data_IF_601922856992
#
_entry.id   IF_601922856992
#
_cell.length_a   1.000
_cell.length_b   1.000
_cell.length_c   1.000
_cell.angle_alpha   90.00
_cell.angle_beta   90.00
_cell.angle_gamma   90.00
#
_symmetry.space_group_name_H-M   'P 1'
#
loop_
_entity.id
_entity.type
_entity.pdbx_description
1 polymer ?
#
# COMPACT_ATOMS: atom_id res chain seq x y z
N UNK A 1 -6.66 -49.84 68.31
CA UNK A 1 -6.16 -50.40 67.45
C UNK A 1 -4.50 -49.90 66.66
N UNK A 2 -4.01 -49.91 65.23
CA UNK A 2 -2.81 -49.69 64.74
C UNK A 2 -3.70 -48.58 63.96
N UNK A 3 -3.11 -47.58 63.78
CA UNK A 3 -3.02 -46.77 62.40
C UNK A 3 -2.58 -47.31 61.24
N UNK A 4 -3.38 -47.46 60.44
CA UNK A 4 -3.10 -48.07 58.81
C UNK A 4 -2.31 -46.47 57.79
N UNK A 5 -0.92 -46.90 58.02
CA UNK A 5 -0.29 -46.07 56.89
C UNK A 5 -0.70 -46.09 55.57
N UNK A 6 -1.10 -45.46 54.99
CA UNK A 6 -1.30 -45.40 53.41
C UNK A 6 0.26 -45.48 52.33
N UNK A 7 0.87 -46.54 51.87
CA UNK A 7 1.71 -46.21 50.98
C UNK A 7 1.27 -45.60 49.93
N UNK A 8 1.98 -44.62 49.83
CA UNK A 8 2.10 -43.85 48.03
C UNK A 8 2.86 -45.03 47.47
N UNK A 9 2.01 -44.79 46.01
CA UNK A 9 2.42 -45.68 44.71
C UNK A 9 3.55 -44.79 44.08
N UNK A 10 4.35 -45.63 43.18
CA UNK A 10 5.12 -45.28 42.14
C UNK A 10 4.59 -44.05 41.31
N UNK A 11 3.69 -44.51 40.71
CA UNK A 11 2.87 -43.94 39.96
C UNK A 11 2.09 -41.98 40.84
N UNK A 12 1.68 -42.35 41.88
CA UNK A 12 2.04 -41.34 42.72
C UNK A 12 3.13 -39.95 42.51
N UNK A 13 4.07 -40.95 42.70
CA UNK A 13 5.24 -40.04 43.10
C UNK A 13 5.69 -39.69 41.24
N UNK A 14 5.38 -40.20 40.30
CA UNK A 14 5.31 -39.81 38.93
C UNK A 14 4.85 -38.70 38.65
N UNK A 15 3.49 -38.79 38.88
CA UNK A 15 2.76 -37.73 38.63
C UNK A 15 2.73 -36.87 39.40
N UNK A 16 3.07 -36.48 40.43
CA UNK A 16 3.45 -35.15 41.74
C UNK A 16 4.69 -35.11 41.19
N UNK A 17 5.34 -35.50 40.26
CA UNK A 17 6.59 -35.12 40.00
C UNK A 17 6.29 -34.00 38.73
N UNK A 18 5.81 -34.61 37.56
CA UNK A 18 5.28 -34.53 36.28
C UNK A 18 4.51 -32.69 36.21
N UNK A 19 3.58 -32.99 37.59
CA UNK A 19 2.56 -31.32 37.68
C UNK A 19 3.85 -30.36 38.25
N UNK A 20 4.65 -30.67 39.28
CA UNK A 20 5.43 -29.58 39.80
C UNK A 20 6.26 -29.09 38.47
N UNK A 21 7.09 -30.19 37.38
CA UNK A 21 7.61 -29.78 36.45
C UNK A 21 6.75 -28.61 35.37
N UNK A 22 5.58 -29.41 35.30
CA UNK A 22 4.71 -28.58 34.31
C UNK A 22 4.61 -26.47 35.34
N UNK A 23 4.91 -26.71 36.43
CA UNK A 23 4.47 -25.39 37.34
C UNK A 23 5.71 -24.90 37.31
N UNK A 24 6.50 -25.28 37.00
CA UNK A 24 7.75 -24.57 37.27
C UNK A 24 8.26 -23.97 35.73
N UNK A 25 7.89 -24.84 35.01
CA UNK A 25 7.51 -24.41 33.41
C UNK A 25 6.91 -23.03 33.26
N UNK A 26 5.60 -23.11 33.99
CA UNK A 26 4.73 -22.38 33.68
C UNK A 26 5.39 -20.62 34.28
N UNK A 27 5.96 -21.05 35.47
CA UNK A 27 6.71 -20.03 36.02
C UNK A 27 8.20 -19.00 35.31
N UNK A 28 8.26 -20.17 35.37
CA UNK A 28 9.84 -19.73 34.48
C UNK A 28 9.44 -18.50 33.12
N UNK A 29 7.93 -19.30 32.39
CA UNK A 29 7.50 -18.80 31.18
C UNK A 29 7.55 -17.29 31.89
N UNK A 30 6.61 -17.05 32.86
CA UNK A 30 5.95 -15.87 33.05
C UNK A 30 7.21 -14.59 33.73
N UNK A 31 8.47 -15.49 34.25
CA UNK A 31 9.63 -14.53 34.57
C UNK A 31 10.15 -14.14 33.67
N UNK A 32 10.61 -15.20 32.21
CA UNK A 32 11.49 -14.96 31.21
C UNK A 32 10.35 -13.68 30.58
N UNK A 33 9.15 -13.60 29.93
CA UNK A 33 7.77 -12.97 30.01
C UNK A 33 7.98 -11.54 30.45
N UNK A 34 8.05 -11.75 31.46
CA UNK A 34 8.00 -10.04 32.07
C UNK A 34 9.47 -9.80 31.70
N UNK A 35 10.42 -10.29 32.36
CA UNK A 35 11.47 -9.51 32.45
C UNK A 35 11.62 -9.02 30.91
N UNK A 36 11.41 -9.80 29.77
CA UNK A 36 11.15 -9.15 28.37
C UNK A 36 10.27 -7.94 28.16
N UNK A 37 9.31 -7.96 28.91
CA UNK A 37 8.47 -7.19 29.07
C UNK A 37 8.73 -5.78 29.35
N UNK A 38 9.47 -6.03 30.74
CA UNK A 38 10.27 -4.93 32.11
C UNK A 38 11.17 -4.12 30.74
N UNK A 39 12.10 -4.96 30.27
CA UNK A 39 13.31 -4.62 29.31
C UNK A 39 12.60 -3.80 27.97
N UNK A 40 11.47 -4.44 27.45
CA UNK A 40 10.53 -3.56 26.37
C UNK A 40 10.33 -2.07 26.93
N UNK A 41 9.62 -2.00 28.03
CA UNK A 41 9.30 -0.48 28.34
C UNK A 41 10.12 0.02 29.14
N UNK A 42 11.05 -0.28 30.00
CA UNK A 42 12.31 0.49 30.13
C UNK A 42 13.57 0.98 29.69
N UNK A 43 13.99 0.26 28.42
CA UNK A 43 15.09 0.40 27.82
C UNK A 43 14.70 0.38 26.30
N UNK A 44 14.12 -0.33 25.87
CA UNK A 44 13.73 -0.37 24.29
C UNK A 44 12.82 0.61 23.81
N UNK A 45 11.68 0.32 24.60
CA UNK A 45 10.62 1.83 24.37
C UNK A 45 11.24 3.32 24.31
N UNK A 46 11.74 3.65 25.34
CA UNK A 46 12.75 5.16 25.45
C UNK A 46 13.74 5.13 24.56
N UNK A 47 14.80 4.15 24.54
CA UNK A 47 15.65 4.97 23.31
C UNK A 47 14.72 4.78 21.78
N UNK A 48 13.89 4.10 21.59
CA UNK A 48 13.37 4.07 20.33
C UNK A 48 12.42 5.93 20.19
N UNK A 49 11.55 6.48 21.47
CA UNK A 49 11.13 7.28 21.24
C UNK A 49 12.01 8.35 21.14
N UNK A 50 13.65 8.14 22.14
CA UNK A 50 14.16 9.31 21.69
C UNK A 50 14.76 9.32 20.25
N UNK A 51 15.27 8.17 19.84
CA UNK A 51 15.75 7.94 18.37
C UNK A 51 14.88 8.58 17.08
N UNK A 52 13.34 8.66 17.66
CA UNK A 52 12.34 9.53 16.59
C UNK A 52 12.85 10.68 16.85
N UNK A 53 13.05 11.40 18.45
CA UNK A 53 12.63 12.89 18.42
C UNK A 53 14.46 13.41 17.65
N UNK A 54 15.07 12.40 17.70
CA UNK A 54 16.66 12.99 16.97
C UNK A 54 16.10 12.52 15.27
N UNK A 55 15.88 12.07 15.10
CA UNK A 55 15.03 12.18 13.56
C UNK A 55 14.56 13.39 13.32
N UNK A 56 13.17 14.20 14.31
CA UNK A 56 12.56 15.07 14.41
C UNK A 56 13.38 16.50 14.58
N UNK A 57 13.75 16.46 15.45
CA UNK A 57 15.36 17.64 15.37
C UNK A 57 15.97 17.69 14.28
N UNK A 58 16.90 16.26 13.76
CA UNK A 58 17.49 16.08 12.68
C UNK A 58 16.67 17.06 11.13
N UNK A 59 14.95 16.66 10.93
CA UNK A 59 14.65 17.23 10.13
C UNK A 59 14.14 18.63 10.36
N UNK A 60 13.89 19.37 11.25
CA UNK A 60 13.42 21.03 11.30
C UNK A 60 15.12 21.86 11.41
N UNK A 61 16.18 21.03 12.37
CA UNK A 61 17.63 21.82 12.28
C UNK A 61 18.31 21.78 10.38
N UNK A 62 17.88 20.68 9.75
CA UNK A 62 18.28 20.89 8.75
C UNK A 62 17.92 22.61 8.00
N UNK A 63 18.49 23.19 7.51
CA UNK A 63 18.83 24.98 6.96
C UNK A 63 17.64 24.50 5.73
N UNK A 64 16.68 24.85 5.70
CA UNK A 64 15.42 24.51 5.11
C UNK A 64 16.10 25.53 3.40
N UNK A 65 16.22 24.82 2.76
CA UNK A 65 17.18 25.10 1.58
C UNK A 65 15.78 25.62 0.20
N UNK A 66 16.29 26.75 0.20
CA UNK A 66 15.42 27.42 -0.42
C UNK A 66 15.64 28.62 -1.24
N UNK A 67 15.28 28.75 -2.39
CA UNK A 67 16.02 29.16 -3.70
C UNK A 67 16.28 30.69 -3.87
N UNK A 68 17.40 31.38 -4.08
CA UNK A 68 17.90 32.22 -4.93
C UNK A 68 18.95 31.67 -5.59
N UNK A 69 19.29 32.15 -6.72
CA UNK A 69 20.74 31.98 -7.25
C UNK A 69 21.24 33.83 -8.10
N UNK A 70 22.21 33.83 -7.74
CA UNK A 70 23.46 35.03 -8.15
C UNK A 70 23.03 35.39 -9.80
N UNK A 71 23.21 36.21 -9.99
CA UNK A 71 23.21 36.38 -11.63
C UNK A 71 25.09 35.98 -12.30
N UNK A 72 24.53 35.73 -13.28
CA UNK A 72 26.04 35.67 -13.49
C UNK A 72 27.00 37.02 -14.67
N UNK A 73 27.42 37.35 -13.76
CA UNK A 73 28.54 37.88 -14.92
C UNK A 73 29.87 37.85 -14.34
N UNK A 74 30.71 38.62 -15.57
CA UNK A 74 31.85 37.89 -15.91
C UNK A 74 33.31 38.38 -15.02
N UNK A 75 34.71 37.83 -14.46
CA UNK A 75 35.77 37.85 -14.39
C UNK A 75 36.17 39.18 -13.32
N UNK A 76 36.03 38.71 -11.93
CA UNK A 76 37.62 38.95 -11.78
C UNK A 76 37.87 38.21 -10.57
N UNK A 77 38.89 37.56 -10.47
CA UNK A 77 40.27 37.07 -9.24
C UNK A 77 39.63 36.05 -8.10
N UNK A 78 40.92 34.59 -7.67
CA UNK A 78 40.96 34.19 -6.44
C UNK A 78 40.06 33.54 -5.85
N UNK A 79 40.10 32.73 -5.21
CA UNK A 79 39.86 31.44 -4.04
C UNK A 79 38.69 31.25 -3.56
N UNK A 80 37.84 29.92 -3.58
CA UNK A 80 36.99 29.20 -2.62
C UNK A 80 35.99 28.99 -2.82
N UNK A 81 35.59 27.76 -3.07
CA UNK A 81 34.56 26.61 -2.41
C UNK A 81 33.09 26.77 -2.47
N UNK A 82 32.43 25.92 -2.56
CA UNK A 82 30.86 25.85 -2.31
C UNK A 82 29.26 26.38 -2.00
N UNK A 83 28.77 26.01 -3.22
CA UNK A 83 26.95 25.15 -2.64
C UNK A 83 25.89 25.85 -2.02
N UNK A 84 25.22 26.36 -3.62
CA UNK A 84 23.51 26.71 -3.69
C UNK A 84 22.71 26.70 -2.62
N UNK A 85 21.62 28.05 -2.64
CA UNK A 85 20.26 28.40 -2.59
C UNK A 85 20.07 28.84 -0.88
N UNK A 86 19.85 29.89 -0.85
CA UNK A 86 18.79 30.68 0.20
C UNK A 86 18.17 32.26 -0.53
N UNK A 87 16.58 32.36 -0.12
CA UNK A 87 15.29 31.93 0.56
C UNK A 87 14.10 32.79 -0.13
N UNK A 88 13.07 31.85 -0.05
CA UNK A 88 11.78 32.18 -0.27
C UNK A 88 11.33 32.63 1.26
N UNK A 89 10.51 33.89 1.21
CA UNK A 89 9.33 34.16 2.03
C UNK A 89 9.20 35.93 2.18
N UNK A 90 7.60 36.02 1.72
CA UNK A 90 6.77 37.20 2.27
C UNK A 90 5.88 37.77 1.14
N UNK A 91 4.27 38.02 1.08
CA UNK A 91 3.44 38.15 2.55
C UNK A 91 1.88 37.83 2.22
N UNK A 92 1.40 37.59 3.08
CA UNK A 92 0.28 37.76 3.76
C UNK A 92 -0.51 38.72 3.35
N UNK A 93 -1.56 38.61 4.41
CA UNK A 93 -3.48 38.47 3.99
C UNK A 93 -4.09 38.56 2.46
N UNK A 94 -4.93 37.64 3.07
CA UNK A 94 -6.70 38.00 2.89
C UNK A 94 -7.49 37.30 3.57
N UNK A 95 -8.96 37.57 3.92
CA UNK A 95 -9.60 37.10 4.91
C UNK A 95 -10.24 35.98 4.80
N UNK A 96 -10.89 34.81 5.37
CA UNK A 96 -12.30 33.86 4.83
C UNK A 96 -13.52 35.03 5.36
N UNK A 97 -14.19 34.77 4.33
CA UNK A 97 -15.11 35.26 4.64
C UNK A 97 -16.36 33.91 4.73
N UNK A 98 -16.91 33.38 6.22
CA UNK A 98 -18.23 32.93 5.78
C UNK A 98 -19.17 33.34 5.40
N UNK A 99 -20.47 32.75 4.64
CA UNK A 99 -21.37 33.28 4.63
C UNK A 99 -22.47 32.03 4.94
N UNK A 100 -23.17 32.19 5.70
CA UNK A 100 -24.29 31.07 5.67
C UNK A 100 -25.70 31.90 6.20
N UNK A 101 -26.89 31.18 5.16
CA UNK A 101 -27.87 32.15 5.75
C UNK A 101 -29.09 30.53 4.74
N UNK A 102 -29.91 30.33 5.74
CA UNK A 102 -31.38 29.41 4.69
C UNK A 102 -32.29 30.83 5.17
N UNK A 103 -33.13 31.22 4.75
CA UNK A 103 -34.41 31.98 4.30
C UNK A 103 -35.09 31.11 2.89
N UNK A 104 -36.68 30.44 3.32
CA UNK A 104 -37.73 30.69 2.80
C UNK A 104 -38.75 31.79 2.27
N UNK A 105 -39.28 31.44 1.37
CA UNK A 105 -41.03 31.51 1.13
C UNK A 105 -41.35 32.12 0.10
N UNK A 106 -42.18 31.27 -0.74
CA UNK A 106 -43.31 31.43 -1.74
C UNK A 106 -43.08 31.72 -3.30
N UNK A 107 -43.66 31.37 -4.04
CA UNK A 107 -43.84 31.27 -5.75
C UNK A 107 -44.39 32.09 -6.32
N UNK A 108 -44.97 31.89 -7.47
CA UNK A 108 -46.09 32.52 -8.25
C UNK A 108 -45.09 34.18 -8.91
N UNK A 109 -45.68 34.25 -10.48
CA UNK A 109 -45.74 34.19 -11.45
C UNK A 109 -45.67 34.74 -12.47
N UNK A 110 -45.91 34.47 -14.11
CA UNK A 110 -45.83 35.15 -15.08
C UNK A 110 -44.52 35.45 -16.21
N UNK A 111 -44.98 34.97 -17.21
CA UNK A 111 -44.73 35.05 -18.66
C UNK A 111 -42.95 35.63 -19.18
N UNK A 112 -42.67 34.98 -19.60
CA UNK A 112 -42.27 35.09 -21.10
C UNK A 112 -41.97 36.67 -21.52
N UNK A 113 -40.83 37.27 -22.44
CA UNK A 113 -40.97 37.73 -23.32
C UNK A 113 -39.72 37.00 -24.34
N UNK A 114 -40.26 36.95 -25.27
CA UNK A 114 -38.98 36.59 -26.56
C UNK A 114 -38.40 37.87 -27.79
N UNK A 115 -37.07 38.27 -27.63
CA UNK A 115 -36.38 38.63 -29.22
C UNK A 115 -35.54 38.20 -28.85
N UNK A 116 -34.46 38.02 -29.79
CA UNK A 116 -34.15 38.24 -31.51
C UNK A 116 -34.17 39.31 -32.06
N UNK A 117 -32.97 39.01 -32.26
CA UNK A 117 -31.56 39.61 -33.27
C UNK A 117 -31.29 41.36 -33.54
N UNK A 118 -29.84 41.32 -32.80
CA UNK A 118 -28.53 41.88 -34.22
C UNK A 118 -27.30 41.58 -33.30
N UNK A 119 -26.16 41.15 -34.16
CA UNK A 119 -25.95 41.91 -35.29
C UNK A 119 -25.06 42.99 -35.62
N UNK A 120 -24.04 43.45 -35.39
CA UNK A 120 -22.82 44.07 -35.30
C UNK A 120 -21.39 42.89 -35.84
N UNK A 121 -21.27 43.40 -36.87
CA UNK A 121 -19.24 42.79 -37.01
C UNK A 121 -18.71 44.18 -36.73
N UNK A 122 -17.70 43.90 -35.91
CA UNK A 122 -16.63 44.83 -36.22
C UNK A 122 -15.25 44.07 -36.43
N UNK A 123 -14.18 44.51 -37.52
CA UNK A 123 -12.90 44.35 -37.74
C UNK A 123 -11.91 45.02 -37.17
N UNK A 124 -11.15 44.46 -36.25
CA UNK A 124 -9.87 45.49 -36.10
C UNK A 124 -8.57 44.50 -36.18
N UNK A 125 -7.36 44.78 -35.85
CA UNK A 125 -6.38 44.39 -36.51
C UNK A 125 -5.20 44.66 -35.44
N UNK A 126 -4.08 43.60 -35.66
CA UNK A 126 -2.62 43.65 -35.24
C UNK A 126 -2.45 43.72 -34.10
N UNK A 127 -1.43 42.48 -33.94
CA UNK A 127 -1.05 42.32 -32.29
C UNK A 127 -0.66 40.57 -32.61
N UNK A 128 1.03 40.64 -32.53
CA UNK A 128 1.57 39.29 -32.84
C UNK A 128 1.78 38.91 -31.51
N UNK A 129 1.20 37.88 -30.35
CA UNK A 129 1.62 37.61 -29.09
C UNK A 129 2.51 35.99 -29.36
N UNK A 130 3.36 36.30 -28.65
CA UNK A 130 4.18 35.57 -28.23
C UNK A 130 4.27 34.14 -28.04
N UNK A 131 4.95 33.11 -28.51
CA UNK A 131 4.33 31.53 -27.56
C UNK A 131 4.70 31.56 -26.25
N UNK A 132 3.67 31.44 -25.56
CA UNK A 132 3.41 30.93 -23.97
C UNK A 132 3.95 29.69 -23.58
N UNK A 133 4.74 28.91 -24.33
CA UNK A 133 4.86 27.86 -23.96
C UNK A 133 5.43 27.50 -22.55
N UNK A 134 3.75 27.05 -22.17
CA UNK A 134 3.58 26.71 -20.45
C UNK A 134 4.19 25.61 -20.08
N UNK A 135 5.80 25.72 -19.90
CA UNK A 135 6.82 25.03 -19.25
C UNK A 135 6.28 23.55 -18.12
N UNK A 136 5.43 22.97 -18.83
CA UNK A 136 5.04 21.25 -17.37
C UNK A 136 6.15 21.25 -17.05
N UNK A 137 5.92 21.24 -15.61
CA UNK A 137 6.91 20.70 -14.67
C UNK A 137 7.45 19.48 -14.77
N UNK A 138 8.82 18.93 -15.39
CA UNK A 138 8.71 17.58 -15.42
C UNK A 138 8.54 16.86 -14.23
N UNK A 139 7.38 15.60 -13.83
CA UNK A 139 7.40 15.09 -12.83
C UNK A 139 8.26 14.27 -12.24
N UNK A 140 8.50 14.20 -11.22
CA UNK A 140 9.76 13.44 -10.94
C UNK A 140 9.52 11.95 -11.03
N UNK A 141 10.09 11.20 -11.62
CA UNK A 141 9.98 9.75 -11.54
C UNK A 141 9.10 9.09 -10.73
N UNK A 142 9.10 9.45 -9.28
CA UNK A 142 8.44 8.77 -8.36
C UNK A 142 7.02 9.73 -8.14
N UNK A 143 6.82 10.55 -9.23
CA UNK A 143 5.55 11.07 -8.84
C UNK A 143 4.68 10.76 -10.02
N UNK A 144 4.35 9.56 -11.14
CA UNK A 144 3.75 9.15 -12.18
C UNK A 144 3.45 7.90 -11.65
N UNK A 145 3.85 6.92 -10.74
CA UNK A 145 3.15 5.87 -10.01
C UNK A 145 2.24 5.65 -8.89
N UNK A 146 0.87 6.19 -9.85
CA UNK A 146 -0.37 7.09 -9.04
C UNK A 146 -0.87 5.49 -9.04
N UNK A 147 -0.51 4.60 -7.74
CA UNK A 147 -1.51 3.53 -7.28
C UNK A 147 -2.90 3.81 -6.29
N UNK A 148 -3.70 2.64 -6.91
CA UNK A 148 -5.23 2.84 -6.97
C UNK A 148 -5.51 2.17 -5.52
N UNK A 149 -6.06 1.04 -5.83
CA UNK A 149 -7.01 0.38 -4.46
C UNK A 149 -6.58 -0.78 -4.77
N UNK A 150 -6.75 -1.62 -3.85
CA UNK A 150 -6.16 -3.43 -3.68
C UNK A 150 -7.78 -3.80 -4.40
N UNK A 151 -7.14 -4.47 -5.75
CA UNK A 151 -7.98 -5.10 -6.34
C UNK A 151 -8.34 -6.79 -5.55
N UNK A 152 -7.28 -7.41 -5.33
CA UNK A 152 -7.37 -8.60 -4.30
C UNK A 152 -6.43 -9.07 -3.60
N UNK A 153 -6.50 -9.87 -2.87
CA UNK A 153 -5.34 -10.72 -2.20
C UNK A 153 -5.59 -12.12 -3.04
N UNK A 154 -4.51 -12.77 -3.59
CA UNK A 154 -4.62 -14.08 -3.96
C UNK A 154 -3.86 -15.40 -3.10
N UNK A 155 -4.63 -16.27 -2.76
CA UNK A 155 -4.23 -17.48 -1.93
C UNK A 155 -4.60 -18.59 -2.34
N UNK A 156 -3.05 -19.62 -2.91
CA UNK A 156 -2.85 -20.72 -3.33
C UNK A 156 -3.82 -21.34 -2.18
N UNK A 157 -3.96 -22.78 -2.50
CA UNK A 157 -5.28 -23.35 -2.44
C UNK A 157 -4.77 -24.66 -2.67
N UNK A 158 -4.62 -26.00 -1.92
CA UNK A 158 -4.51 -27.28 -1.93
C UNK A 158 -5.66 -27.90 -2.23
N UNK A 159 -7.05 -27.76 -2.10
CA UNK A 159 -8.35 -28.06 -2.38
C UNK A 159 -8.98 -26.56 -2.33
N UNK A 160 -9.47 -26.05 -3.87
CA UNK A 160 -10.31 -25.21 -4.32
C UNK A 160 -11.87 -25.44 -4.16
N UNK A 161 -12.74 -26.32 -3.64
CA UNK A 161 -13.20 -27.22 -3.50
C UNK A 161 -13.90 -26.68 -1.64
N UNK A 162 -12.96 -27.11 -0.83
CA UNK A 162 -13.01 -26.94 0.36
C UNK A 162 -12.16 -25.80 0.68
N UNK A 163 -11.89 -24.64 0.14
CA UNK A 163 -11.46 -23.36 0.45
C UNK A 163 -12.60 -23.04 0.24
N UNK A 164 -13.73 -22.99 -1.02
CA UNK A 164 -14.27 -22.43 -1.57
C UNK A 164 -15.55 -22.60 -0.72
N UNK A 165 -16.02 -23.82 -0.33
CA UNK A 165 -17.08 -23.97 0.83
C UNK A 165 -16.91 -23.37 2.21
N UNK A 166 -15.63 -23.29 2.45
CA UNK A 166 -15.52 -22.79 3.72
C UNK A 166 -15.49 -21.31 3.96
N UNK A 167 -15.72 -20.23 2.92
CA UNK A 167 -15.93 -18.96 2.75
C UNK A 167 -17.08 -18.76 2.03
N UNK A 168 -18.19 -19.37 1.47
CA UNK A 168 -19.62 -19.63 1.05
C UNK A 168 -20.16 -19.81 1.91
N UNK A 169 -20.02 -21.31 2.70
CA UNK A 169 -20.98 -22.11 3.64
C UNK A 169 -20.60 -21.78 5.10
N UNK A 170 -19.76 -21.20 5.42
CA UNK A 170 -19.26 -21.11 6.64
C UNK A 170 -18.76 -19.85 7.41
N UNK A 171 -18.23 -18.88 6.22
CA UNK A 171 -18.20 -17.55 6.65
C UNK A 171 -19.38 -16.79 5.77
N UNK A 172 -20.25 -17.84 5.04
CA UNK A 172 -21.31 -16.50 4.08
C UNK A 172 -21.28 -15.93 3.44
N UNK A 173 -20.12 -15.55 2.67
CA UNK A 173 -19.61 -14.85 1.43
C UNK A 173 -20.12 -15.15 0.04
N UNK A 174 -20.19 -14.39 -0.65
CA UNK A 174 -20.85 -14.42 -1.64
C UNK A 174 -19.10 -15.10 -3.11
N UNK A 175 -19.66 -16.04 -3.50
CA UNK A 175 -18.60 -16.50 -3.71
C UNK A 175 -18.59 -16.95 -5.46
N UNK A 176 -17.82 -16.71 -6.41
CA UNK A 176 -17.98 -16.94 -7.81
C UNK A 176 -18.66 -18.45 -8.12
N UNK A 177 -17.99 -18.74 -9.41
CA UNK A 177 -17.94 -20.46 -10.24
C UNK A 177 -16.35 -20.58 -10.05
N UNK A 178 -15.67 -21.85 -10.09
CA UNK A 178 -14.64 -22.18 -10.41
C UNK A 178 -14.52 -21.65 -12.26
N UNK A 179 -13.50 -21.05 -12.65
CA UNK A 179 -12.56 -21.08 -13.44
C UNK A 179 -11.67 -21.39 -14.19
N UNK A 180 -11.66 -21.85 -15.06
CA UNK A 180 -9.79 -22.23 -15.97
C UNK A 180 -9.66 -21.60 -16.18
N UNK A 181 -7.72 -20.91 -16.31
CA UNK A 181 -7.40 -20.33 -16.66
C UNK A 181 -6.12 -20.78 -17.16
N UNK A 182 -6.18 -21.94 -18.68
CA UNK A 182 -4.72 -22.81 -19.19
C UNK A 182 -3.62 -21.58 -19.40
N UNK A 183 -3.98 -20.56 -19.84
CA UNK A 183 -2.71 -19.75 -20.19
C UNK A 183 -2.00 -19.10 -18.67
N UNK A 184 -2.41 -19.03 -17.45
CA UNK A 184 -1.74 -18.86 -16.63
C UNK A 184 -1.78 -20.15 -15.42
N UNK A 185 -2.25 -21.56 -16.53
CA UNK A 185 -1.99 -22.43 -15.61
C UNK A 185 -2.55 -22.75 -13.69
N UNK A 186 -3.64 -21.60 -13.79
CA UNK A 186 -4.42 -21.93 -12.34
C UNK A 186 -5.85 -21.77 -13.07
N UNK A 187 -6.95 -22.73 -12.07
CA UNK A 187 -8.66 -22.57 -11.49
C UNK A 187 -8.11 -21.77 -10.65
N UNK A 188 -8.98 -20.85 -10.79
CA UNK A 188 -9.54 -19.55 -9.78
C UNK A 188 -10.95 -19.60 -9.38
N UNK A 189 -11.50 -19.23 -7.86
CA UNK A 189 -12.51 -18.95 -7.81
C UNK A 189 -12.80 -17.02 -6.72
N UNK A 190 -13.04 -16.70 -7.09
CA UNK A 190 -13.49 -14.97 -6.55
C UNK A 190 -14.67 -15.15 -5.25
N UNK A 191 -13.85 -14.78 -3.85
CA UNK A 191 -14.56 -14.13 -3.10
C UNK A 191 -14.19 -12.74 -2.93
N UNK A 192 -16.42 -12.20 -2.90
CA UNK A 192 -16.67 -10.89 -2.95
C UNK A 192 -16.82 -10.42 -1.58
N UNK A 193 -16.07 -9.71 -1.06
CA UNK A 193 -15.99 -8.83 0.28
C UNK A 193 -16.40 -7.09 -0.30
N UNK A 194 -17.23 -7.02 -0.70
CA UNK A 194 -17.44 -5.95 -1.93
C UNK A 194 -16.81 -4.54 -1.63
N UNK A 195 -15.74 -4.74 -0.79
CA UNK A 195 -14.35 -3.63 -0.72
C UNK A 195 -13.44 -3.69 -1.53
N UNK A 196 -12.97 -5.37 -1.82
CA UNK A 196 -11.99 -5.95 -2.57
C UNK A 196 -12.53 -7.44 -2.78
N UNK A 197 -11.59 -8.20 -3.55
CA UNK A 197 -11.80 -9.76 -3.55
C UNK A 197 -10.57 -10.42 -2.68
N UNK A 198 -11.00 -12.12 -2.60
CA UNK A 198 -10.04 -12.37 -2.61
C UNK A 198 -9.99 -13.57 -3.21
N UNK A 199 -8.81 -13.87 -3.90
CA UNK A 199 -8.82 -14.92 -5.45
C UNK A 199 -8.19 -15.91 -4.81
N UNK A 200 -9.13 -17.12 -4.81
CA UNK A 200 -8.89 -18.59 -4.71
C UNK A 200 -8.18 -19.20 -5.62
N UNK A 201 -6.58 -19.92 -5.53
CA UNK A 201 -5.77 -20.14 -6.65
C UNK A 201 -5.58 -21.67 -6.39
N UNK A 202 -5.74 -22.28 -7.77
CA UNK A 202 -5.68 -24.02 -7.63
C UNK A 202 -4.72 -24.13 -8.61
N UNK A 203 -3.73 -25.24 -8.53
CA UNK A 203 -2.84 -25.57 -10.05
C UNK A 203 -3.56 -25.97 -11.08
N UNK A 204 -3.45 -25.44 -12.11
CA UNK A 204 -4.66 -26.23 -13.35
C UNK A 204 -3.12 -26.57 -14.24
N UNK A 205 -3.15 -27.90 -14.64
CA UNK A 205 -2.11 -28.39 -15.52
C UNK A 205 -0.49 -29.01 -14.99
N UNK A 206 0.16 -29.48 -15.75
CA UNK A 206 1.02 -29.99 -15.48
C UNK A 206 2.56 -28.75 -15.13
N UNK A 207 2.19 -27.41 -15.12
CA UNK A 207 2.98 -26.79 -15.62
C UNK A 207 2.99 -25.06 -14.88
N UNK A 208 1.70 -25.59 -13.74
CA UNK A 208 1.29 -24.33 -12.76
C UNK A 208 1.98 -23.39 -12.41
N UNK A 209 2.50 -22.28 -11.80
CA UNK A 209 3.23 -21.03 -11.40
C UNK A 209 3.22 -21.61 -10.05
N UNK A 210 2.07 -22.03 -9.77
CA UNK A 210 2.05 -22.23 -7.93
C UNK A 210 2.21 -22.83 -7.72
N UNK A 211 2.32 -24.43 -8.52
CA UNK A 211 2.10 -25.51 -7.93
C UNK A 211 4.01 -25.31 -6.87
N UNK A 212 5.27 -24.70 -6.73
CA UNK A 212 6.08 -24.70 -6.36
C UNK A 212 6.09 -24.00 -5.05
N UNK A 213 4.84 -23.33 -5.07
CA UNK A 213 4.47 -22.58 -3.60
C UNK A 213 3.90 -23.53 -2.86
N UNK A 214 2.95 -24.29 -3.53
CA UNK A 214 2.16 -25.66 -2.51
C UNK A 214 3.20 -26.93 -2.23
N UNK A 215 3.56 -27.06 -2.74
CA UNK A 215 5.24 -27.91 -2.67
C UNK A 215 5.77 -27.59 -1.18
N UNK A 216 5.82 -26.52 -1.14
CA UNK A 216 6.52 -25.81 0.18
C UNK A 216 5.44 -24.99 1.49
N UNK A 217 4.26 -25.25 0.92
CA UNK A 217 3.01 -24.43 1.98
C UNK A 217 1.91 -25.24 1.60
N UNK A 218 1.88 -26.45 2.16
CA UNK A 218 1.29 -27.82 1.35
C UNK A 218 -0.38 -27.63 2.10
N UNK A 219 -0.43 -26.51 3.35
CA UNK A 219 -2.42 -26.43 3.55
C UNK A 219 -2.40 -25.57 3.02
N UNK A 220 -1.72 -24.34 1.38
CA UNK A 220 -2.03 -23.34 0.98
C UNK A 220 -1.22 -21.91 1.94
N UNK A 221 -2.03 -21.19 1.19
CA UNK A 221 -1.55 -20.22 2.18
C UNK A 221 -1.84 -18.44 1.11
N UNK A 222 -1.52 -17.31 1.57
CA UNK A 222 -1.39 -15.70 0.93
C UNK A 222 -0.21 -16.15 -0.02
N UNK A 223 -0.60 -16.21 -1.97
CA UNK A 223 0.53 -16.28 -2.34
C UNK A 223 1.03 -14.59 -2.71
N UNK A 224 -0.28 -13.37 -3.37
CA UNK A 224 0.58 -12.33 -3.56
C UNK A 224 -1.20 -11.54 -3.72
N UNK A 225 -0.49 -10.02 -3.85
CA UNK A 225 -1.42 -8.87 -3.62
C UNK A 225 -1.43 -7.88 -5.07
N UNK A 226 -2.50 -7.40 -5.51
CA UNK A 226 -2.82 -7.09 -6.45
C UNK A 226 -3.27 -5.52 -6.36
N UNK A 227 -2.57 -4.16 -6.94
CA UNK A 227 -2.86 -3.27 -6.63
C UNK A 227 -3.05 -2.59 -7.77
N UNK A 228 -4.16 -1.35 -8.15
CA UNK A 228 -4.04 -1.13 -9.49
C UNK A 228 -3.65 -0.34 -9.68
N UNK A 229 -2.97 0.47 -10.69
CA UNK A 229 -2.42 2.24 -11.68
C UNK A 229 -3.27 2.56 -12.39
N UNK A 230 -3.14 3.49 -12.48
CA UNK A 230 -4.13 4.22 -13.41
C UNK A 230 -3.28 3.88 -14.93
N UNK A 231 -2.16 3.65 -15.10
CA UNK A 231 -1.34 3.25 -16.71
C UNK A 231 -0.44 2.28 -15.88
N UNK A 232 -0.46 0.72 -16.47
CA UNK A 232 0.43 -0.09 -16.24
C UNK A 232 1.60 0.26 -16.92
N UNK A 233 1.78 1.06 -18.07
CA UNK A 233 2.85 1.08 -19.05
C UNK A 233 3.85 2.10 -18.49
N UNK A 234 3.18 3.29 -18.37
CA UNK A 234 4.13 4.49 -17.26
C UNK A 234 4.77 4.34 -16.41
N UNK A 235 4.04 2.96 -15.16
CA UNK A 235 4.16 2.32 -14.06
C UNK A 235 5.36 1.31 -14.13
N UNK A 236 5.25 0.52 -15.24
CA UNK A 236 6.79 0.01 -15.80
C UNK A 236 7.79 0.29 -15.82
N UNK A 237 7.65 1.47 -16.79
CA UNK A 237 8.99 2.45 -17.57
C UNK A 237 9.19 3.61 -16.38
N UNK A 238 8.51 3.91 -15.22
CA UNK A 238 9.02 4.90 -14.30
C UNK A 238 9.54 3.28 -13.02
N UNK A 239 8.90 2.11 -12.72
CA UNK A 239 10.13 1.39 -12.02
C UNK A 239 11.00 0.80 -13.12
N UNK A 240 11.28 0.52 -14.33
CA UNK A 240 12.29 0.36 -14.90
C UNK A 240 13.52 1.63 -14.60
N UNK A 241 13.08 2.61 -14.87
CA UNK A 241 14.36 3.97 -14.99
C UNK A 241 14.22 4.34 -13.19
N UNK A 242 13.34 3.79 -12.67
CA UNK A 242 14.33 3.87 -10.37
C UNK A 242 15.61 2.87 -10.78
N UNK A 243 15.68 1.70 -11.17
CA UNK A 243 16.18 0.86 -10.52
C UNK A 243 15.94 0.08 -9.84
N UNK A 244 15.08 0.42 -8.72
CA UNK A 244 15.00 0.17 -7.32
C UNK A 244 14.33 -1.14 -7.00
N UNK A 245 13.02 -1.92 -7.65
CA UNK A 245 12.75 -2.76 -7.94
C UNK A 245 12.26 -3.73 -9.27
N UNK A 246 12.60 -5.00 -8.75
CA UNK A 246 12.98 -5.84 -9.97
C UNK A 246 11.34 -6.31 -10.60
N UNK A 247 11.16 -5.63 -12.02
CA UNK A 247 10.20 -6.38 -12.28
C UNK A 247 10.41 -8.07 -12.52
N UNK A 248 9.31 -8.86 -12.24
CA UNK A 248 9.61 -10.06 -12.97
C UNK A 248 9.22 -10.28 -14.27
N UNK A 249 8.57 -9.69 -15.11
CA UNK A 249 8.28 -9.63 -16.56
C UNK A 249 8.28 -7.82 -16.88
N UNK A 250 9.39 -8.15 -17.72
CA UNK A 250 9.73 -6.81 -18.35
C UNK A 250 8.71 -6.05 -19.12
N UNK A 251 7.90 -7.04 -19.65
CA UNK A 251 6.50 -6.52 -20.92
C UNK A 251 5.30 -7.08 -19.95
N UNK A 252 4.40 -6.00 -19.85
CA UNK A 252 2.70 -6.61 -18.66
C UNK A 252 2.00 -7.67 -19.95
N UNK A 253 1.85 -8.62 -19.14
CA UNK A 253 1.03 -10.00 -19.23
C UNK A 253 -0.85 -9.09 -19.57
N UNK A 254 -1.33 -9.78 -20.15
CA UNK A 254 -2.66 -10.08 -19.43
C UNK A 254 -3.05 -11.39 -18.80
N UNK A 255 -3.80 -10.83 -17.45
CA UNK A 255 -3.82 -11.25 -16.39
C UNK A 255 -5.42 -12.13 -16.19
N UNK A 256 -5.67 -12.64 -15.21
CA UNK A 256 -6.80 -13.43 -14.81
C UNK A 256 -8.18 -12.49 -15.40
N UNK A 257 -8.22 -11.45 -14.95
CA UNK A 257 -9.35 -10.26 -15.09
C UNK A 257 -9.32 -9.66 -16.84
N UNK A 258 -8.99 -10.30 -17.80
CA UNK A 258 -8.32 -9.64 -19.09
C UNK A 258 -7.69 -8.50 -19.07
N UNK A 259 -7.21 -7.87 -18.10
CA UNK A 259 -6.34 -6.67 -18.21
C UNK A 259 -5.23 -6.81 -18.16
N UNK A 260 -3.83 -6.00 -18.44
CA UNK A 260 -2.74 -6.16 -18.60
C UNK A 260 -1.85 -6.01 -17.04
N UNK A 261 -0.90 -6.63 -16.79
CA UNK A 261 -0.69 -7.20 -15.35
C UNK A 261 0.49 -6.83 -15.24
N UNK A 262 1.40 -6.93 -14.10
CA UNK A 262 3.13 -6.92 -14.23
C UNK A 262 3.39 -7.80 -12.78
N UNK A 263 4.05 -8.26 -12.67
CA UNK A 263 4.86 -9.13 -10.91
C UNK A 263 6.03 -8.27 -10.53
N UNK A 264 6.44 -7.72 -9.21
CA UNK A 264 6.96 -7.47 -8.99
C UNK A 264 7.89 -8.42 -7.84
N UNK A 265 8.98 -8.15 -7.87
CA UNK A 265 9.96 -8.90 -6.83
C UNK A 265 10.28 -8.94 -5.73
N UNK A 266 9.61 -9.63 -4.64
CA UNK A 266 9.16 -10.03 -3.23
C UNK A 266 10.40 -9.53 -2.38
N UNK A 267 11.67 -10.06 -3.10
CA UNK A 267 13.10 -9.56 -1.95
C UNK A 267 12.88 -7.78 -2.21
N UNK A 268 11.98 -6.91 -3.25
CA UNK A 268 12.34 -5.34 -3.01
C UNK A 268 11.10 -5.17 -2.46
N UNK A 269 10.04 -5.80 -2.54
CA UNK A 269 9.03 -5.74 -1.79
C UNK A 269 8.30 -6.15 -0.41
N UNK A 270 9.39 -5.84 0.27
CA UNK A 270 9.17 -6.17 1.76
C UNK A 270 8.63 -7.69 1.99
N UNK A 271 9.26 -8.68 1.50
CA UNK A 271 8.87 -9.95 1.37
C UNK A 271 7.60 -10.44 0.68
N UNK A 272 6.79 -9.63 0.03
CA UNK A 272 5.64 -9.90 -0.87
C UNK A 272 5.43 -9.89 -2.25
N UNK A 273 5.02 -10.81 -2.42
CA UNK A 273 4.94 -11.19 -4.00
C UNK A 273 3.63 -9.91 -4.35
N UNK A 274 4.06 -8.61 -5.54
CA UNK A 274 2.92 -7.70 -5.42
C UNK A 274 2.52 -7.72 -6.89
N UNK A 275 1.87 -7.43 -7.84
CA UNK A 275 0.88 -7.67 -8.97
C UNK A 275 0.90 -5.96 -8.69
N UNK A 276 0.74 -5.66 -9.95
CA UNK A 276 -0.10 -4.03 -10.31
C UNK A 276 -0.66 -4.42 -11.76
N UNK A 277 -2.30 -4.23 -11.59
CA UNK A 277 -3.04 -4.58 -12.75
C UNK A 277 -3.19 -3.17 -13.10
N UNK A 278 -3.79 -2.77 -14.28
CA UNK A 278 -4.46 -1.42 -15.17
C UNK A 278 -5.76 -1.53 -14.52
N UNK A 279 -6.40 -0.21 -14.04
CA UNK A 279 -7.26 0.02 -13.52
C UNK A 279 -8.58 -0.06 -13.88
#
# INVERSE_FOLDING_TARGET
MRKIAKASSIADKLHKGFVLTCIGVSIWGLFVGGASYYHYFTVTRPARAAAKQKLLEEEDTRPRQKSLLPPIGIDFGLFGFRKMYSIIRQGIFKSVKVCPTVATTKGSSFSVFTRVMASTSETQSGGQNFSSSATQANPTLASLLKLGRLNHVAIATPDLKKATAMYRDVLGAKVSKEEDLPEHGVTTVFVDLGNTKIELLHPFGAKSPIQNFLDKNTSGGIHHICIEVDDIYQAVDSLKASGKIRILDPKPKIGAHGKPVVFLHPKDCGGVLLELEQA
#
